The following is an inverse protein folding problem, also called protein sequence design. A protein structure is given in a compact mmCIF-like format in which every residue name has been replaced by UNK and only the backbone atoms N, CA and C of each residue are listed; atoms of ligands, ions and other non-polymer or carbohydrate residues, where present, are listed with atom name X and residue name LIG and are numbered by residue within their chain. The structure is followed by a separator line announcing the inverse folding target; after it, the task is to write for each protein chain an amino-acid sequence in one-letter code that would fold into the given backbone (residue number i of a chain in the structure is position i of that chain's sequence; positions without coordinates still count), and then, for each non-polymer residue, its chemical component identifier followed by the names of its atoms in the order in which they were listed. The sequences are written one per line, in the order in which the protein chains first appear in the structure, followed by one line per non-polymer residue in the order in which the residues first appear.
data_IF_848339822835
#
_entry.id   IF_848339822835
#
_cell.length_a   1.000
_cell.length_b   1.000
_cell.length_c   1.000
_cell.angle_alpha   90.00
_cell.angle_beta   90.00
_cell.angle_gamma   90.00
#
_symmetry.space_group_name_H-M   'P 1'
#
loop_
_entity.id
_entity.type
_entity.pdbx_description
1 polymer ?
#
# COMPACT_ATOMS: atom_id res chain seq x y z
N UNK A 1 7.60 10.08 -13.88
CA UNK A 1 7.66 9.01 -12.20
C UNK A 1 6.32 9.48 -12.04
N UNK A 2 5.70 7.93 -11.19
CA UNK A 2 4.37 8.45 -10.08
C UNK A 2 5.14 8.42 -9.05
N UNK A 3 4.04 9.16 -7.83
CA UNK A 3 4.36 9.23 -6.73
C UNK A 3 3.20 9.26 -5.79
N UNK A 4 3.38 9.58 -4.61
CA UNK A 4 2.37 9.71 -4.01
C UNK A 4 2.46 10.44 -3.05
N UNK A 5 1.68 10.72 -1.81
CA UNK A 5 1.52 11.21 -0.61
C UNK A 5 0.54 10.72 0.45
N UNK A 6 1.26 10.76 1.81
CA UNK A 6 0.48 10.22 2.75
C UNK A 6 0.67 10.91 3.94
N UNK A 7 -0.23 10.99 4.47
CA UNK A 7 -0.53 11.71 5.66
C UNK A 7 -0.09 13.61 5.43
N UNK A 8 -0.70 13.70 4.23
CA UNK A 8 -0.01 15.09 3.83
C UNK A 8 1.55 15.27 3.24
N UNK A 9 2.38 14.50 3.59
CA UNK A 9 3.66 14.77 3.19
C UNK A 9 4.23 14.39 2.00
N UNK A 10 4.66 14.67 1.21
CA UNK A 10 5.66 13.66 -0.38
C UNK A 10 6.82 13.80 -0.14
N UNK A 11 8.33 12.95 0.04
CA UNK A 11 8.97 12.22 0.35
C UNK A 11 9.56 12.46 -1.70
N UNK A 12 10.66 13.63 -1.55
CA UNK A 12 10.97 13.53 -3.34
C UNK A 12 11.48 12.77 -4.08
N UNK A 13 12.14 11.72 -2.59
CA UNK A 13 13.51 10.55 -3.48
C UNK A 13 12.36 8.86 -3.38
N UNK A 14 11.62 9.20 -3.61
CA UNK A 14 10.19 8.36 -3.09
C UNK A 14 9.95 7.95 -4.76
N UNK A 15 9.42 7.22 -5.29
CA UNK A 15 8.92 6.60 -6.59
C UNK A 15 7.83 5.56 -6.13
N UNK A 16 6.53 5.48 -6.54
CA UNK A 16 5.77 4.41 -7.03
C UNK A 16 6.49 3.91 -8.34
N UNK A 17 6.83 2.47 -8.70
CA UNK A 17 7.32 1.50 -9.11
C UNK A 17 6.16 0.81 -9.89
N UNK A 18 4.94 0.49 -8.77
CA UNK A 18 4.24 -0.77 -9.29
C UNK A 18 3.06 -0.24 -8.13
N UNK A 19 1.89 -0.48 -8.48
CA UNK A 19 0.63 -0.77 -7.35
C UNK A 19 -0.17 -1.21 -7.80
N UNK A 20 -0.67 -2.47 -7.39
CA UNK A 20 -2.22 -3.33 -7.88
C UNK A 20 -3.38 -2.33 -7.64
N UNK A 21 -3.90 -2.49 -8.54
CA UNK A 21 -5.65 -1.44 -8.99
C UNK A 21 -6.15 -2.32 -8.68
N UNK A 22 -6.97 -3.15 -7.31
CA UNK A 22 -8.14 -3.58 -6.62
C UNK A 22 -9.48 -2.35 -7.25
N UNK A 23 -10.09 -2.70 -8.08
CA UNK A 23 -11.54 -1.98 -8.52
C UNK A 23 -12.48 -2.04 -7.27
N UNK A 24 -12.71 -3.26 -6.87
CA UNK A 24 -13.06 -3.80 -5.41
C UNK A 24 -12.89 -3.35 -4.10
N UNK A 25 -13.21 -3.59 -2.72
CA UNK A 25 -12.78 -4.48 -2.08
C UNK A 25 -13.27 -5.63 -2.39
N UNK A 26 -12.60 -6.51 -1.46
CA UNK A 26 -12.77 -8.22 -1.25
C UNK A 26 -13.98 -8.21 -0.46
N UNK A 27 -15.18 -9.24 -1.19
CA UNK A 27 -16.12 -9.51 -0.29
C UNK A 27 -16.36 -10.81 0.14
N UNK A 28 -16.56 -11.15 2.03
CA UNK A 28 -17.06 -11.75 2.10
C UNK A 28 -18.90 -12.19 2.07
N UNK A 29 -18.92 -13.50 1.66
CA UNK A 29 -20.21 -14.05 2.03
C UNK A 29 -21.05 -14.96 2.59
N UNK A 30 -21.46 -14.62 3.50
CA UNK A 30 -22.14 -15.56 4.34
C UNK A 30 -23.31 -16.48 3.79
N UNK A 31 -23.15 -17.62 3.28
CA UNK A 31 -24.29 -18.09 2.84
C UNK A 31 -24.76 -19.67 3.48
N UNK A 32 -25.82 -19.31 3.36
CA UNK A 32 -26.64 -21.33 3.90
C UNK A 32 -27.04 -21.64 3.53
N UNK A 33 -26.46 -23.08 3.04
CA UNK A 33 -27.02 -24.16 2.44
C UNK A 33 -28.26 -24.92 3.11
N UNK A 34 -29.22 -25.42 3.44
CA UNK A 34 -30.21 -26.05 3.61
C UNK A 34 -30.04 -27.88 3.40
N UNK A 35 -30.32 -28.13 4.18
CA UNK A 35 -30.26 -30.01 3.51
C UNK A 35 -30.76 -30.57 2.46
N UNK A 36 -31.62 -29.45 1.94
CA UNK A 36 -32.57 -29.66 0.51
C UNK A 36 -31.58 -28.88 -0.76
N UNK A 37 -30.32 -28.80 -0.28
CA UNK A 37 -29.50 -28.24 -1.76
C UNK A 37 -29.83 -26.58 -1.52
N UNK A 38 -31.36 -26.01 -1.22
CA UNK A 38 -31.86 -24.75 -1.65
C UNK A 38 -30.30 -23.57 -0.61
N UNK A 39 -30.00 -22.68 -1.38
CA UNK A 39 -28.95 -21.52 -0.98
C UNK A 39 -29.83 -20.43 0.25
N UNK A 40 -29.43 -19.50 0.61
CA UNK A 40 -29.66 -18.28 1.04
C UNK A 40 -28.51 -17.28 1.39
N UNK A 41 -28.11 -16.04 0.98
CA UNK A 41 -27.15 -15.24 1.34
C UNK A 41 -28.11 -14.58 2.83
N UNK A 42 -27.12 -14.59 4.14
CA UNK A 42 -27.54 -14.26 5.28
C UNK A 42 -26.57 -12.89 5.67
N UNK A 43 -25.41 -12.69 4.94
CA UNK A 43 -24.84 -11.28 4.96
C UNK A 43 -23.64 -11.06 4.27
N UNK A 44 -23.23 -10.24 3.96
CA UNK A 44 -21.94 -9.66 3.14
C UNK A 44 -21.51 -8.52 3.58
N UNK A 45 -20.39 -8.80 3.83
CA UNK A 45 -18.88 -7.87 4.60
C UNK A 45 -18.16 -7.55 3.82
N UNK A 46 -17.42 -6.55 4.07
CA UNK A 46 -16.43 -5.51 3.19
C UNK A 46 -15.40 -6.15 3.96
N UNK A 47 -14.22 -6.35 3.32
CA UNK A 47 -12.60 -7.04 3.86
C UNK A 47 -11.99 -5.42 3.68
N UNK A 48 -10.69 -5.64 4.37
CA UNK A 48 -9.95 -4.69 4.11
C UNK A 48 -9.74 -4.67 2.95
N UNK A 49 -9.19 -3.48 2.00
CA UNK A 49 -8.84 -3.09 0.93
C UNK A 49 -6.98 -3.21 1.13
N UNK A 50 -6.40 -4.70 0.87
CA UNK A 50 -5.19 -4.51 0.60
C UNK A 50 -4.53 -4.25 -0.60
N UNK A 51 -3.43 -3.11 -1.00
CA UNK A 51 -2.92 -2.39 -1.85
C UNK A 51 -1.15 -2.35 -1.42
N UNK A 52 -0.95 -3.71 -2.36
CA UNK A 52 0.43 -3.72 -2.33
C UNK A 52 1.07 -2.53 -3.24
N UNK A 53 2.15 -2.07 -3.01
CA UNK A 53 2.98 -0.79 -3.78
C UNK A 53 4.32 -1.25 -3.47
N UNK A 54 4.82 -1.16 -4.80
CA UNK A 54 6.54 -1.16 -4.61
C UNK A 54 6.99 0.10 -4.56
N UNK A 55 8.15 0.82 -4.06
CA UNK A 55 8.38 1.81 -3.53
C UNK A 55 10.28 2.00 -4.14
N UNK A 56 10.39 2.36 -5.12
CA UNK A 56 11.83 2.66 -5.44
C UNK A 56 12.06 4.28 -4.16
N UNK A 57 13.33 3.75 -3.33
CA UNK A 57 14.05 4.83 -2.69
C UNK A 57 15.28 4.88 -3.55
N UNK A 58 15.42 6.86 -3.87
CA UNK A 58 17.01 6.97 -4.86
C UNK A 58 17.48 7.54 -3.65
N UNK A 59 19.36 7.24 -3.60
CA UNK A 59 20.08 7.55 -3.12
C UNK A 59 21.32 7.47 -3.27
N UNK A 60 22.08 8.19 -3.09
CA UNK A 60 23.59 8.15 -3.92
C UNK A 60 25.05 7.78 -3.21
N UNK A 61 24.60 7.18 -2.20
CA UNK A 61 25.39 6.09 -1.76
C UNK A 61 24.91 5.14 -0.43
N UNK A 62 25.83 4.38 -0.10
CA UNK A 62 24.86 3.02 1.02
C UNK A 62 24.26 4.18 2.20
N UNK A 63 25.18 4.81 2.73
CA UNK A 63 24.81 5.65 3.88
C UNK A 63 23.59 6.42 3.56
N UNK A 64 23.73 7.17 2.19
CA UNK A 64 22.44 7.90 2.00
C UNK A 64 21.13 7.12 2.20
N UNK A 65 21.33 5.21 1.56
CA UNK A 65 20.23 5.00 1.02
C UNK A 65 19.57 4.57 2.54
N UNK A 66 20.39 3.76 3.61
CA UNK A 66 20.05 3.59 4.59
C UNK A 66 18.66 4.86 5.40
N UNK A 67 19.63 5.72 5.17
CA UNK A 67 18.97 7.06 6.13
C UNK A 67 17.87 7.23 5.67
N UNK A 68 17.99 7.48 4.17
CA UNK A 68 15.97 7.54 3.97
C UNK A 68 15.39 6.28 3.62
N UNK A 69 15.64 5.21 4.38
CA UNK A 69 14.70 4.08 4.25
C UNK A 69 14.22 3.96 5.83
N UNK A 70 15.23 4.37 6.38
CA UNK A 70 14.82 4.56 7.93
C UNK A 70 13.65 5.79 8.03
N UNK A 71 14.00 6.96 6.88
CA UNK A 71 13.02 7.76 7.09
C UNK A 71 11.50 7.62 6.22
N UNK A 72 11.75 6.60 5.29
CA UNK A 72 10.53 6.43 4.78
C UNK A 72 9.98 5.26 5.70
N UNK A 73 10.26 4.47 6.97
CA UNK A 73 9.92 3.86 7.68
C UNK A 73 9.15 4.51 8.83
N UNK A 74 9.89 5.27 8.97
CA UNK A 74 9.64 6.57 9.97
C UNK A 74 7.91 7.19 9.51
N UNK A 75 8.03 7.44 8.18
CA UNK A 75 6.79 7.98 7.69
C UNK A 75 5.73 7.45 7.37
N UNK A 76 6.01 5.99 7.06
CA UNK A 76 4.96 4.82 6.78
C UNK A 76 4.40 4.31 7.98
N UNK A 77 4.98 3.91 9.22
CA UNK A 77 4.64 3.52 10.46
C UNK A 77 4.27 4.06 11.02
N UNK A 78 2.62 4.52 11.36
CA UNK A 78 1.60 5.16 11.70
C UNK A 78 1.14 4.53 12.82
N UNK A 79 0.23 4.94 13.96
CA UNK A 79 -0.90 4.62 14.95
C UNK A 79 -1.97 4.29 14.55
N UNK A 80 -2.68 5.37 13.71
CA UNK A 80 -3.64 5.21 13.07
C UNK A 80 -3.64 5.28 11.37
N UNK A 81 -4.64 5.11 10.56
CA UNK A 81 -5.16 4.76 8.90
C UNK A 81 -4.96 6.61 8.42
N UNK A 82 -3.78 6.38 7.62
CA UNK A 82 -3.53 8.01 7.37
C UNK A 82 -3.86 8.53 6.00
N UNK A 83 -4.41 9.72 5.51
CA UNK A 83 -4.59 9.48 4.02
C UNK A 83 -3.81 9.36 3.32
N UNK A 84 -3.82 8.45 1.98
CA UNK A 84 -2.95 8.06 0.87
C UNK A 84 -3.40 8.82 -0.10
N UNK A 85 -2.78 9.58 -1.05
CA UNK A 85 -3.03 9.59 -2.79
C UNK A 85 -1.78 9.46 -3.35
N UNK A 86 -2.23 8.67 -4.54
CA UNK A 86 -1.02 8.65 -5.92
C UNK A 86 -1.76 9.51 -6.85
N UNK A 87 -0.58 9.87 -7.20
CA UNK A 87 -0.45 11.13 -8.31
C UNK A 87 -1.26 10.77 -9.61
N UNK A 88 -1.82 9.59 -9.82
CA UNK A 88 -2.06 8.78 -11.20
C UNK A 88 -4.07 8.72 -10.95
N UNK A 89 -4.04 9.20 -9.23
CA UNK A 89 -5.21 8.90 -9.31
C UNK A 89 -5.55 10.67 -8.08
N UNK A 90 -5.25 11.37 -8.31
CA UNK A 90 -5.54 12.72 -7.66
C UNK A 90 -6.90 13.09 -6.95
N UNK A 91 -8.15 12.55 -7.60
CA UNK A 91 -9.56 12.65 -7.38
C UNK A 91 -9.54 11.29 -6.41
N UNK A 92 -8.78 10.27 -6.10
CA UNK A 92 -9.27 9.24 -4.84
C UNK A 92 -7.99 9.40 -4.13
N UNK A 93 -8.85 9.53 -2.65
CA UNK A 93 -7.94 9.46 -1.46
C UNK A 93 -8.68 8.00 -0.41
N UNK A 94 -7.00 7.72 -0.07
CA UNK A 94 -7.60 6.16 0.74
C UNK A 94 -7.17 6.81 2.72
N UNK A 95 -8.08 6.57 3.14
CA UNK A 95 -7.02 5.71 4.47
C UNK A 95 -6.35 4.34 4.95
N UNK A 96 -5.26 4.47 5.20
CA UNK A 96 -4.66 3.81 5.04
C UNK A 96 -3.88 3.57 6.17
N UNK A 97 -2.97 2.44 6.57
CA UNK A 97 -2.11 1.91 7.39
C UNK A 97 -1.56 0.99 7.13
N UNK A 98 -0.07 0.73 7.08
CA UNK A 98 1.08 -0.30 6.73
C UNK A 98 0.72 -1.60 6.88
N UNK A 99 0.27 -2.82 6.66
CA UNK A 99 -0.11 -4.00 7.20
C UNK A 99 1.33 -4.90 7.51
N UNK A 100 1.67 -3.93 8.68
CA UNK A 100 3.47 -4.86 9.14
C UNK A 100 3.85 -5.49 8.66
N UNK A 101 4.13 -6.09 6.92
CA UNK A 101 4.82 -6.64 6.35
C UNK A 101 5.63 -5.57 5.28
N UNK A 102 6.78 -5.66 5.32
CA UNK A 102 7.64 -4.59 4.31
C UNK A 102 8.82 -6.01 3.38
N UNK A 103 8.28 -5.90 2.38
CA UNK A 103 9.60 -7.27 1.83
C UNK A 103 10.70 -6.27 1.58
N UNK A 104 12.09 -6.08 1.63
CA UNK A 104 13.03 -5.61 1.18
C UNK A 104 13.76 -6.20 0.44
N UNK A 105 13.89 -5.48 -1.25
CA UNK A 105 15.26 -6.04 -1.92
C UNK A 105 16.13 -5.00 -2.18
N UNK A 106 17.17 -4.87 -1.54
CA UNK A 106 18.03 -3.96 -2.05
C UNK A 106 18.87 -4.19 -3.23
N UNK A 107 18.46 -3.38 -4.16
CA UNK A 107 19.31 -3.47 -5.34
C UNK A 107 20.57 -2.67 -5.73
N UNK A 108 21.86 -2.54 -5.28
CA UNK A 108 23.11 -1.90 -4.94
C UNK A 108 23.89 -1.88 -7.01
N UNK A 109 23.51 -1.14 -7.40
CA UNK A 109 24.62 -1.02 -8.36
C UNK A 109 25.71 0.46 -8.52
N UNK A 110 26.64 -0.06 -8.38
CA UNK A 110 27.71 0.72 -8.58
C UNK A 110 28.02 0.63 -9.42
N UNK A 111 27.62 1.94 -10.41
CA UNK A 111 28.17 2.43 -11.84
C UNK A 111 29.60 2.61 -11.26
N UNK A 112 30.40 2.02 -12.35
CA UNK A 112 31.88 2.34 -11.97
C UNK A 112 32.74 3.95 -12.85
#
# INVERSE_FOLDING_TARGET
MISMTFNGIRKPFVTVLEKKRPYWAPLNRNIHTTRSGHTRLLSTEKEVLMIPVTLFIDGNSKEDLLNKAEEVAGWLITKEAEKLTFDDQPNRHFMAALDGGVDEDEIVSFSR
#
